data_IF_681462424313
#
_entry.id   IF_681462424313
#
_cell.length_a   1.000
_cell.length_b   1.000
_cell.length_c   1.000
_cell.angle_alpha   90.00
_cell.angle_beta   90.00
_cell.angle_gamma   90.00
#
_symmetry.space_group_name_H-M   'P 1'
#
loop_
_entity.id
_entity.type
_entity.pdbx_description
1 polymer ?
#
# COMPACT_ATOMS: atom_id res chain seq x y z
N UNK A 1 5.31 -25.95 -3.11
CA UNK A 1 6.77 -25.50 -3.34
C UNK A 1 6.66 -24.52 -4.63
N UNK A 2 6.85 -24.00 -5.20
CA UNK A 2 6.98 -23.67 -6.72
C UNK A 2 8.43 -23.56 -7.10
N UNK A 3 8.54 -24.70 -7.95
CA UNK A 3 10.10 -25.34 -8.49
C UNK A 3 10.53 -24.15 -8.94
N UNK A 4 10.20 -22.67 -9.66
CA UNK A 4 11.04 -21.21 -9.60
C UNK A 4 11.76 -20.66 -8.73
N UNK A 5 10.78 -21.12 -7.26
CA UNK A 5 11.91 -20.28 -6.45
C UNK A 5 13.21 -20.87 -5.90
N UNK A 6 13.02 -22.18 -6.07
CA UNK A 6 14.33 -23.34 -5.71
C UNK A 6 15.59 -23.02 -6.72
N UNK A 7 15.15 -22.56 -7.49
CA UNK A 7 16.14 -22.20 -8.96
C UNK A 7 16.76 -20.66 -8.73
N UNK A 8 15.89 -20.16 -8.48
CA UNK A 8 16.42 -17.97 -8.62
C UNK A 8 16.08 -18.10 -7.72
N UNK A 9 15.74 -18.36 -6.52
CA UNK A 9 15.35 -17.63 -5.00
C UNK A 9 14.18 -16.27 -5.04
N UNK A 10 13.60 -16.26 -6.37
CA UNK A 10 12.49 -15.41 -6.82
C UNK A 10 11.27 -16.31 -6.84
N UNK A 11 10.06 -15.34 -6.28
CA UNK A 11 8.72 -15.95 -7.00
C UNK A 11 8.18 -14.64 -7.26
N UNK A 12 7.37 -15.18 -8.49
CA UNK A 12 6.79 -13.50 -8.79
C UNK A 12 5.14 -14.06 -8.68
N UNK A 13 4.49 -13.19 -8.55
CA UNK A 13 3.03 -12.72 -8.28
C UNK A 13 2.50 -11.95 -8.65
N UNK A 14 1.14 -12.43 -8.76
CA UNK A 14 0.07 -10.53 -9.33
C UNK A 14 -1.12 -11.15 -8.92
N UNK A 15 -1.59 -9.80 -7.88
CA UNK A 15 -3.54 -9.58 -7.36
C UNK A 15 -3.89 -8.30 -8.01
N UNK A 16 -5.49 -8.37 -8.22
CA UNK A 16 -5.85 -6.95 -8.15
C UNK A 16 -6.76 -7.24 -6.86
N UNK A 17 -7.32 -5.78 -6.54
CA UNK A 17 -7.99 -5.54 -5.52
C UNK A 17 -9.25 -4.54 -5.99
N UNK A 18 -10.53 -4.40 -5.73
CA UNK A 18 -11.37 -3.12 -5.99
C UNK A 18 -12.26 -3.42 -4.95
N UNK A 19 -12.60 -1.65 -4.74
CA UNK A 19 -13.60 -0.91 -3.73
C UNK A 19 -14.67 0.26 -4.53
N UNK A 20 -15.20 0.34 -4.16
CA UNK A 20 -16.44 0.67 -4.67
C UNK A 20 -17.04 2.08 -3.75
N UNK A 21 -17.34 2.96 -4.12
CA UNK A 21 -17.37 4.65 -3.41
C UNK A 21 -18.66 4.87 -3.87
N UNK A 22 -19.73 5.41 -3.52
CA UNK A 22 -20.46 6.40 -3.08
C UNK A 22 -20.44 7.86 -3.96
N UNK A 23 -18.85 8.23 -3.28
CA UNK A 23 -18.40 9.86 -3.18
C UNK A 23 -17.27 9.78 -4.70
N UNK A 24 -17.35 11.05 -5.75
CA UNK A 24 -16.95 11.30 -6.54
C UNK A 24 -15.10 11.21 -6.25
N UNK A 25 -14.65 10.66 -7.65
CA UNK A 25 -13.07 10.31 -7.55
C UNK A 25 -12.16 11.46 -7.53
N UNK A 26 -12.28 12.59 -7.18
CA UNK A 26 -11.78 13.54 -6.23
C UNK A 26 -11.82 13.64 -4.86
N UNK A 27 -12.63 13.11 -4.10
CA UNK A 27 -12.59 12.52 -3.00
C UNK A 27 -11.84 11.18 -2.86
N UNK A 28 -12.03 10.45 -3.28
CA UNK A 28 -11.27 9.25 -3.30
C UNK A 28 -9.73 9.38 -3.11
N UNK A 29 -9.14 9.68 -4.53
CA UNK A 29 -8.08 10.23 -4.88
C UNK A 29 -7.19 11.40 -3.68
N UNK A 30 -7.93 12.42 -3.36
CA UNK A 30 -7.36 12.97 -1.81
C UNK A 30 -6.80 11.98 -0.79
N UNK A 31 -7.71 10.93 -0.34
CA UNK A 31 -7.51 10.18 0.57
C UNK A 31 -5.85 9.84 0.60
N UNK A 32 -5.25 9.62 -0.88
CA UNK A 32 -4.08 9.35 -1.38
C UNK A 32 -3.18 10.43 -1.21
N UNK A 33 -3.70 11.48 -1.98
CA UNK A 33 -2.75 12.65 -2.81
C UNK A 33 -2.65 13.78 -1.19
N UNK A 34 -3.54 14.11 -0.38
CA UNK A 34 -3.25 14.91 0.92
C UNK A 34 -2.81 14.20 1.66
N UNK A 35 -1.77 15.02 2.11
CA UNK A 35 -0.74 14.56 3.37
C UNK A 35 -1.13 14.00 4.76
N UNK A 36 -2.20 14.75 4.87
CA UNK A 36 -3.01 14.80 6.25
C UNK A 36 -4.01 13.89 6.42
N UNK A 37 -4.79 13.50 5.03
CA UNK A 37 -5.47 12.49 4.92
C UNK A 37 -4.86 11.16 4.81
N UNK A 38 -3.44 10.93 3.96
CA UNK A 38 -3.29 9.61 3.93
C UNK A 38 -2.49 9.07 5.29
N UNK A 39 -1.40 10.35 5.78
CA UNK A 39 -1.16 9.93 7.55
C UNK A 39 -2.22 9.45 8.39
N UNK A 40 -3.53 10.11 8.42
CA UNK A 40 -4.99 9.30 9.20
C UNK A 40 -4.77 7.76 8.65
N UNK A 41 -4.96 7.67 7.68
CA UNK A 41 -5.38 6.38 7.40
C UNK A 41 -4.70 5.24 7.55
N UNK A 42 -3.26 5.74 6.85
CA UNK A 42 -2.32 5.12 6.76
C UNK A 42 -1.13 4.77 7.70
N UNK A 43 -1.22 5.89 9.01
CA UNK A 43 -0.50 5.56 9.97
C UNK A 43 -1.36 5.48 11.54
N UNK A 44 -1.99 6.23 11.02
CA UNK A 44 -2.95 6.93 12.78
C UNK A 44 -3.95 5.53 13.07
N UNK A 45 -4.87 5.46 11.78
CA UNK A 45 -5.81 4.27 11.85
C UNK A 45 -5.26 2.91 11.62
N UNK A 46 -4.44 2.61 10.45
CA UNK A 46 -3.76 1.25 10.31
C UNK A 46 -3.15 0.79 11.14
N UNK A 47 -2.29 1.41 11.70
CA UNK A 47 -0.86 1.22 12.58
C UNK A 47 -0.87 1.71 14.07
N UNK A 48 -2.56 1.47 14.00
CA UNK A 48 -2.90 2.20 15.80
C UNK A 48 -2.00 1.41 16.85
N UNK A 49 -1.35 1.43 17.87
CA UNK A 49 -0.84 0.65 18.39
C UNK A 49 0.57 0.34 18.08
N UNK A 50 1.10 0.18 16.86
CA UNK A 50 2.10 -0.36 16.40
C UNK A 50 3.01 0.61 16.66
N UNK A 51 4.62 0.29 16.65
CA UNK A 51 5.59 1.62 17.02
C UNK A 51 5.86 2.07 15.81
N UNK A 52 5.62 2.54 14.84
CA UNK A 52 6.16 3.62 13.80
C UNK A 52 6.95 4.80 13.90
N UNK A 53 8.34 3.75 13.60
CA UNK A 53 9.55 4.54 13.85
C UNK A 53 9.61 5.92 13.07
N UNK A 54 9.18 6.27 11.72
CA UNK A 54 9.65 7.07 10.46
C UNK A 54 8.04 6.68 9.47
N UNK A 55 8.02 8.10 9.45
CA UNK A 55 7.01 8.24 8.11
C UNK A 55 7.24 9.01 7.48
N UNK A 56 7.34 9.53 5.94
CA UNK A 56 7.37 10.37 5.48
C UNK A 56 7.01 10.27 3.78
N UNK A 57 6.37 11.43 3.15
CA UNK A 57 5.45 11.58 1.92
C UNK A 57 5.92 12.30 1.28
N UNK A 58 6.51 12.47 0.16
CA UNK A 58 6.50 13.66 -1.60
C UNK A 58 5.67 12.94 -2.27
N UNK A 59 4.42 13.10 -2.38
CA UNK A 59 3.05 13.04 -3.29
C UNK A 59 3.60 13.97 -4.52
N UNK A 60 4.45 13.15 -5.11
CA UNK A 60 4.73 13.92 -6.19
C UNK A 60 5.65 12.91 -7.40
N UNK A 61 5.59 13.35 -9.00
CA UNK A 61 6.50 12.19 -9.72
C UNK A 61 7.90 12.16 -9.26
N UNK A 62 8.39 10.86 -8.90
CA UNK A 62 9.69 10.82 -8.92
C UNK A 62 10.32 11.21 -6.95
N UNK A 63 8.47 11.30 -6.72
CA UNK A 63 8.47 11.22 -4.56
C UNK A 63 8.93 10.15 -4.18
N UNK A 64 8.76 10.40 -3.23
CA UNK A 64 8.91 9.03 -2.17
C UNK A 64 8.63 8.95 -1.14
N UNK A 65 7.98 7.90 -0.84
CA UNK A 65 7.44 7.13 0.77
C UNK A 65 7.80 6.38 1.10
N UNK A 66 8.11 7.06 2.98
CA UNK A 66 9.40 6.12 3.29
C UNK A 66 7.83 5.24 4.90
N UNK A 67 7.82 4.48 5.35
CA UNK A 67 7.44 4.21 6.37
C UNK A 67 8.26 2.95 7.35
N UNK A 68 8.74 3.10 8.69
CA UNK A 68 9.92 1.91 8.59
C UNK A 68 8.69 2.06 10.54
N UNK A 69 8.94 0.52 10.93
CA UNK A 69 7.98 0.57 12.14
C UNK A 69 8.79 -0.89 12.77
N UNK A 70 8.85 -0.82 14.06
CA UNK A 70 9.44 -2.20 14.81
C UNK A 70 8.51 -2.75 15.08
N UNK A 71 9.02 -3.89 14.65
CA UNK A 71 7.58 -5.13 15.23
C UNK A 71 7.94 -5.70 16.58
N UNK A 72 6.74 -6.52 17.07
CA UNK A 72 6.33 -6.63 17.72
C UNK A 72 7.99 -7.94 18.61
N UNK A 73 8.83 -7.84 19.94
CA UNK A 73 9.58 -8.78 19.67
C UNK A 73 9.01 -10.16 19.56
N UNK A 74 8.23 -10.42 20.23
CA UNK A 74 6.96 -11.49 20.09
C UNK A 74 6.58 -12.35 18.66
N UNK A 75 6.82 -11.25 18.13
CA UNK A 75 6.56 -11.66 16.53
C UNK A 75 7.27 -12.53 15.61
N UNK A 76 7.40 -13.32 14.90
CA UNK A 76 8.42 -14.09 13.65
C UNK A 76 9.04 -13.08 13.63
N UNK A 77 9.04 -11.74 13.70
CA UNK A 77 10.17 -11.04 12.88
C UNK A 77 11.29 -10.24 14.13
N UNK A 78 10.88 -10.77 15.57
CA UNK A 78 11.40 -10.84 16.65
C UNK A 78 12.09 -9.04 16.72
N UNK A 79 11.03 -8.27 16.76
CA UNK A 79 11.49 -6.77 16.67
C UNK A 79 12.71 -6.21 15.79
N UNK A 80 12.66 -6.89 14.71
CA UNK A 80 13.29 -6.42 13.45
C UNK A 80 12.28 -5.49 12.97
N UNK A 81 13.10 -3.85 12.63
CA UNK A 81 12.36 -3.16 12.00
C UNK A 81 11.72 -3.36 10.36
N UNK A 82 10.91 -3.12 9.97
CA UNK A 82 9.55 -3.39 8.63
C UNK A 82 10.30 -2.42 7.94
N UNK A 83 10.07 -2.14 7.05
CA UNK A 83 11.12 -0.98 6.14
C UNK A 83 10.28 -0.94 4.96
N UNK A 84 9.09 -0.07 4.35
CA UNK A 84 8.49 -0.08 2.90
C UNK A 84 9.09 1.31 2.39
N UNK A 85 9.96 1.25 1.33
CA UNK A 85 9.89 2.50 0.67
C UNK A 85 9.54 2.55 -0.74
N UNK A 86 8.86 3.41 -0.81
CA UNK A 86 8.08 3.47 -1.98
C UNK A 86 8.49 4.56 -3.23
N UNK A 87 8.94 4.98 -4.02
CA UNK A 87 8.81 5.67 -5.55
C UNK A 87 7.44 5.36 -6.13
N UNK A 88 6.94 6.73 -6.46
CA UNK A 88 6.13 7.39 -7.34
C UNK A 88 6.35 7.55 -9.23
N UNK A 89 6.28 6.77 -9.30
CA UNK A 89 6.36 6.49 -11.00
C UNK A 89 5.64 6.87 -11.82
N UNK A 90 4.01 7.84 -12.19
CA UNK A 90 3.60 8.08 -12.78
C UNK A 90 2.22 8.67 -11.73
N UNK A 91 1.83 10.12 -11.50
CA UNK A 91 0.57 10.34 -11.23
C UNK A 91 -0.28 11.01 -11.97
N UNK A 92 -1.46 10.94 -12.36
CA UNK A 92 -2.42 11.68 -13.19
C UNK A 92 -4.05 12.05 -12.04
N UNK A 93 -3.67 13.38 -11.50
CA UNK A 93 -4.65 13.54 -10.88
C UNK A 93 -6.29 13.12 -11.36
N UNK A 94 -6.57 12.52 -10.15
CA UNK A 94 -7.91 12.34 -9.85
C UNK A 94 -8.01 10.65 -11.41
N UNK A 95 -6.82 10.00 -11.68
CA UNK A 95 -7.17 9.09 -13.20
C UNK A 95 -6.04 7.74 -12.33
N UNK A 96 -5.04 8.21 -11.99
CA UNK A 96 -4.32 7.21 -11.43
C UNK A 96 -2.99 7.36 -10.79
N UNK A 97 -2.56 6.49 -9.97
CA UNK A 97 -1.06 6.75 -9.47
C UNK A 97 -0.47 5.20 -9.60
N UNK A 98 0.66 5.41 -10.25
CA UNK A 98 1.55 4.27 -10.00
C UNK A 98 2.79 4.27 -9.57
N UNK A 99 3.27 3.32 -9.08
CA UNK A 99 4.38 3.32 -7.75
C UNK A 99 4.97 1.72 -7.87
N UNK A 100 6.39 1.90 -7.52
CA UNK A 100 7.12 0.93 -7.59
C UNK A 100 7.52 0.84 -5.89
N UNK A 101 7.76 -0.07 -4.44
CA UNK A 101 8.51 -0.42 -3.46
C UNK A 101 8.74 -1.25 -3.24
N UNK A 102 9.77 -1.14 -2.35
CA UNK A 102 10.42 -2.06 -1.52
C UNK A 102 10.14 -2.77 -0.54
N UNK A 103 10.02 -3.81 0.30
CA UNK A 103 9.57 -4.16 1.82
C UNK A 103 11.53 -4.67 2.44
N UNK A 104 11.42 -4.45 3.08
CA UNK A 104 13.03 -4.98 3.82
C UNK A 104 12.39 -5.34 5.60
N UNK A 105 13.23 -6.30 6.13
CA UNK A 105 13.46 -6.87 7.33
C UNK A 105 14.55 -6.82 8.16
N UNK A 106 15.13 -5.58 8.74
CA UNK A 106 16.02 -5.23 9.19
C UNK A 106 16.52 -4.72 8.21
N UNK A 107 17.68 -5.31 7.44
CA UNK A 107 18.81 -5.17 6.26
C UNK A 107 18.70 -6.02 5.05
N UNK A 108 17.35 -7.07 5.61
CA UNK A 108 17.69 -7.65 4.69
C UNK A 108 15.89 -7.26 3.67
N UNK A 109 16.57 -7.20 2.29
CA UNK A 109 15.47 -7.16 1.58
C UNK A 109 14.31 -8.29 1.32
N UNK A 110 12.83 -8.11 1.15
CA UNK A 110 12.32 -9.30 0.97
C UNK A 110 11.71 -9.41 -0.39
N UNK A 111 11.03 -8.08 -0.72
CA UNK A 111 10.49 -7.88 -1.89
C UNK A 111 10.83 -6.57 -3.29
N UNK A 112 10.29 -7.09 -3.68
CA UNK A 112 10.35 -5.30 -4.89
C UNK A 112 8.93 -5.91 -5.78
N UNK A 113 8.29 -4.59 -5.49
CA UNK A 113 6.38 -4.81 -6.59
C UNK A 113 6.59 -3.50 -7.35
N UNK A 114 5.68 -3.36 -8.01
CA UNK A 114 5.15 -2.49 -8.72
C UNK A 114 3.45 -2.44 -7.92
N UNK A 115 2.83 -1.74 -7.89
CA UNK A 115 1.49 -1.54 -8.24
C UNK A 115 0.64 -0.48 -8.62
N UNK A 116 -0.23 0.07 -9.38
CA UNK A 116 -1.03 0.42 -9.75
C UNK A 116 -2.51 0.99 -8.97
N UNK A 117 -3.10 2.08 -8.92
CA UNK A 117 -4.28 2.48 -8.64
C UNK A 117 -5.22 3.32 -9.50
N UNK A 118 -6.44 2.23 -10.24
CA UNK A 118 -6.97 3.63 -11.00
C UNK A 118 -8.23 3.50 -9.97
N UNK A 119 -8.97 5.02 -10.71
CA UNK A 119 -9.48 5.54 -10.35
C UNK A 119 -10.35 5.99 -11.75
N UNK A 120 -11.99 4.78 -11.32
CA UNK A 120 -12.71 5.06 -12.49
C UNK A 120 -14.52 5.53 -11.69
N UNK A 121 -14.63 6.56 -12.64
CA UNK A 121 -16.15 7.23 -12.39
C UNK A 121 -16.85 6.16 -12.77
N UNK A 122 -18.49 5.79 -11.77
CA UNK A 122 -19.27 4.99 -11.87
C UNK A 122 -20.43 5.99 -12.58
N UNK A 123 -21.03 4.97 -13.04
CA UNK A 123 -22.40 6.08 -13.94
C UNK A 123 -23.60 6.95 -12.84
N UNK A 124 -23.28 6.44 -11.33
CA UNK A 124 -23.74 7.21 -10.48
C UNK A 124 -23.21 8.49 -9.68
N UNK A 125 -22.12 8.58 -10.18
CA UNK A 125 -21.44 9.63 -10.50
C UNK A 125 -20.09 9.43 -8.75
N UNK A 126 -19.83 8.09 -8.44
CA UNK A 126 -19.35 7.57 -7.10
C UNK A 126 -18.05 7.65 -8.45
N UNK A 127 -17.13 6.20 -7.26
CA UNK A 127 -15.90 6.00 -7.69
C UNK A 127 -15.47 4.28 -7.78
N UNK A 128 -14.94 3.76 -8.72
CA UNK A 128 -14.44 2.14 -8.42
C UNK A 128 -13.02 2.39 -8.50
N UNK A 129 -12.47 2.10 -7.39
CA UNK A 129 -10.76 1.65 -7.35
C UNK A 129 -10.10 0.47 -7.62
N UNK A 130 -9.35 0.37 -8.42
CA UNK A 130 -8.86 -0.98 -8.93
C UNK A 130 -7.39 -0.73 -8.31
N UNK A 131 -7.18 -1.58 -7.68
CA UNK A 131 -5.70 -1.46 -7.19
C UNK A 131 -5.22 -2.75 -8.12
N UNK A 132 -4.28 -3.09 -8.91
CA UNK A 132 -3.31 -3.87 -9.76
C UNK A 132 -1.54 -4.38 -8.85
N UNK A 133 -1.05 -5.37 -8.36
CA UNK A 133 -0.13 -5.25 -7.85
C UNK A 133 0.69 -6.71 -8.73
N UNK A 134 1.87 -6.61 -9.01
CA UNK A 134 3.38 -7.55 -9.50
C UNK A 134 4.15 -7.47 -8.33
N UNK A 135 4.84 -8.18 -7.94
CA UNK A 135 5.58 -8.46 -6.67
C UNK A 135 7.05 -9.81 -7.23
N UNK A 136 7.81 -9.57 -6.91
CA UNK A 136 8.79 -9.95 -6.84
C UNK A 136 9.13 -10.72 -5.41
N UNK A 137 9.00 -11.90 -5.25
CA UNK A 137 9.47 -12.19 -3.63
C UNK A 137 10.82 -13.03 -3.33
N UNK A 138 11.32 -12.26 -2.68
CA UNK A 138 12.86 -12.96 -2.28
C UNK A 138 12.67 -14.35 -1.39
N UNK A 139 13.57 -14.72 -0.41
CA UNK A 139 14.03 -15.84 0.27
C UNK A 139 12.99 -14.87 1.39
N UNK A 140 12.54 -15.99 2.35
CA UNK A 140 12.21 -15.23 3.87
C UNK A 140 11.30 -14.36 3.78
N UNK A 141 10.41 -14.27 2.24
CA UNK A 141 9.40 -13.06 2.14
C UNK A 141 7.83 -13.11 2.75
N UNK A 142 7.42 -12.39 3.33
CA UNK A 142 5.84 -12.71 3.58
C UNK A 142 5.07 -13.57 2.28
N UNK A 143 5.07 -13.61 1.25
CA UNK A 143 4.75 -14.12 0.23
C UNK A 143 3.56 -13.71 -0.09
N UNK A 144 2.99 -14.49 -1.48
CA UNK A 144 1.81 -13.86 -2.25
C UNK A 144 0.39 -13.09 -1.47
N UNK A 145 0.15 -14.53 -0.74
CA UNK A 145 -0.76 -14.86 0.30
C UNK A 145 -1.06 -13.42 1.33
N UNK A 146 -0.15 -13.12 2.31
CA UNK A 146 -0.20 -12.50 3.05
C UNK A 146 0.18 -10.67 2.47
N UNK A 147 0.87 -10.69 1.51
CA UNK A 147 0.61 -9.43 0.79
C UNK A 147 -0.64 -8.95 0.43
N UNK A 148 -1.32 -9.73 -0.70
CA UNK A 148 -2.53 -9.85 -0.62
C UNK A 148 -3.60 -9.46 0.70
N UNK A 149 -3.54 -10.09 1.75
CA UNK A 149 -4.48 -9.91 2.79
C UNK A 149 -3.77 -8.09 3.50
N UNK A 150 -2.28 -7.98 3.52
CA UNK A 150 -1.73 -6.67 4.12
C UNK A 150 -2.56 -5.70 2.78
N UNK A 151 -2.67 -5.68 1.79
CA UNK A 151 -2.98 -4.49 0.85
C UNK A 151 -4.59 -4.87 0.95
N UNK A 152 -5.46 -5.66 1.43
CA UNK A 152 -6.68 -5.71 1.71
C UNK A 152 -7.00 -4.85 3.17
N UNK A 153 -6.18 -5.24 4.12
CA UNK A 153 -5.95 -4.60 5.30
C UNK A 153 -6.41 -2.57 4.78
N UNK A 154 -5.23 -2.35 4.38
CA UNK A 154 -4.50 -0.77 3.60
C UNK A 154 -6.04 -0.32 2.71
N UNK A 155 -6.43 -1.21 2.26
CA UNK A 155 -7.59 -0.54 1.68
C UNK A 155 -9.01 -0.38 2.15
N UNK A 156 -8.94 -1.53 2.66
CA UNK A 156 -10.13 -1.39 4.05
C UNK A 156 -9.65 -0.26 5.15
N UNK A 157 -8.53 0.21 5.70
CA UNK A 157 -8.18 1.68 6.47
C UNK A 157 -8.87 2.54 5.59
N UNK A 158 -8.09 2.84 3.94
CA UNK A 158 -8.06 4.14 3.45
C UNK A 158 -9.76 4.21 3.19
N UNK A 159 -10.82 3.23 2.68
CA UNK A 159 -12.35 2.95 2.54
C UNK A 159 -12.88 3.83 3.69
N UNK A 160 -12.36 3.60 5.34
CA UNK A 160 -13.30 3.85 6.11
C UNK A 160 -13.11 5.51 6.74
N UNK A 161 -11.48 6.15 5.94
CA UNK A 161 -11.86 7.77 6.36
C UNK A 161 -12.10 7.92 4.97
N UNK A 162 -12.16 7.62 3.93
CA UNK A 162 -13.25 8.35 2.47
C UNK A 162 -14.36 8.03 3.18
N UNK A 163 -14.98 6.98 3.58
CA UNK A 163 -16.62 6.96 3.84
C UNK A 163 -16.82 8.22 4.97
N UNK A 164 -15.77 8.03 6.04
CA UNK A 164 -16.45 8.91 7.28
C UNK A 164 -15.76 10.41 6.79
N UNK A 165 -15.16 11.34 5.67
CA UNK A 165 -15.08 12.82 5.51
C UNK A 165 -16.05 12.66 4.39
N UNK A 166 -16.65 11.75 3.97
CA UNK A 166 -17.75 12.11 2.92
C UNK A 166 -19.24 12.92 3.48
N UNK A 167 -19.05 12.11 4.84
CA UNK A 167 -20.06 12.34 5.76
C UNK A 167 -20.22 13.90 6.45
N UNK A 168 -18.79 13.88 6.53
CA UNK A 168 -18.72 15.61 7.19
C UNK A 168 -18.93 16.59 6.18
N UNK A 169 -18.93 16.19 4.61
CA UNK A 169 -18.89 17.24 3.71
C UNK A 169 -20.43 17.86 3.37
#
# INVERSE_FOLDING_TARGET
MNQQIEETGIAHASFTLEREFDTPVEHVFAAFSLPGRKRQWFINDLRNGMDVVEYSLDFAVGGRERMRMRTDPASPMRGADLTNETVYMDIVDNVRIVMAYTMAVGDYRISASMASLAFLKTAGGGTRLVFHEQSAFFANSDGPEHRREGWTKILDAMAREVNATASRA
#
